data_IF_366295821360
#
_entry.id   IF_366295821360
#
_cell.length_a   1.000
_cell.length_b   1.000
_cell.length_c   1.000
_cell.angle_alpha   90.00
_cell.angle_beta   90.00
_cell.angle_gamma   90.00
#
_symmetry.space_group_name_H-M   'P 1'
#
loop_
_entity.id
_entity.type
_entity.pdbx_description
1 polymer ?
#
# COMPACT_ATOMS: atom_id res chain seq x y z
N UNK A 1 -52.53 40.93 -35.39
CA UNK A 1 -51.95 40.62 -34.76
C UNK A 1 -51.31 39.35 -34.45
N UNK A 2 -49.36 39.45 -35.03
CA UNK A 2 -49.18 37.61 -34.70
C UNK A 2 -48.74 37.83 -32.90
N UNK A 3 -49.11 36.37 -32.52
CA UNK A 3 -49.21 36.59 -31.09
C UNK A 3 -47.69 35.24 -31.50
N UNK A 4 -46.54 36.04 -31.05
CA UNK A 4 -45.34 35.56 -30.68
C UNK A 4 -44.91 34.50 -29.69
N UNK A 5 -45.50 33.52 -29.83
CA UNK A 5 -44.82 32.40 -28.43
C UNK A 5 -42.98 32.14 -28.82
N UNK A 6 -42.86 32.63 -27.94
CA UNK A 6 -41.31 32.17 -27.48
C UNK A 6 -41.19 30.97 -26.87
N UNK A 7 -40.98 30.00 -27.26
CA UNK A 7 -40.68 28.55 -26.46
C UNK A 7 -39.98 29.01 -25.22
N UNK A 8 -40.39 29.13 -24.20
CA UNK A 8 -39.81 29.10 -23.43
C UNK A 8 -38.67 27.88 -23.45
N UNK A 9 -37.62 27.80 -23.40
CA UNK A 9 -36.32 27.25 -23.36
C UNK A 9 -36.05 26.06 -21.97
N UNK A 10 -37.12 25.30 -21.39
CA UNK A 10 -36.19 25.05 -20.44
C UNK A 10 -35.35 24.49 -20.38
N UNK A 11 -34.08 24.94 -19.75
CA UNK A 11 -32.97 24.32 -19.67
C UNK A 11 -33.57 23.47 -17.97
N UNK A 12 -33.45 21.73 -18.51
CA UNK A 12 -33.24 21.26 -17.19
C UNK A 12 -31.66 21.28 -17.05
N UNK A 13 -31.79 21.57 -16.00
CA UNK A 13 -30.30 21.58 -15.68
C UNK A 13 -30.49 20.03 -14.83
N UNK A 14 -29.98 19.24 -15.39
CA UNK A 14 -29.18 18.13 -14.95
C UNK A 14 -28.78 18.14 -13.87
N UNK A 15 -28.83 18.09 -12.82
CA UNK A 15 -28.02 18.53 -11.66
C UNK A 15 -27.30 17.14 -11.29
N UNK A 16 -25.94 16.05 -12.21
CA UNK A 16 -25.61 15.18 -11.92
C UNK A 16 -25.34 15.26 -10.63
N UNK A 17 -25.69 14.50 -9.43
CA UNK A 17 -25.31 14.12 -9.14
C UNK A 17 -23.86 13.32 -8.78
N UNK A 18 -22.64 14.12 -7.96
CA UNK A 18 -21.03 13.50 -7.69
C UNK A 18 -21.79 11.98 -7.50
N UNK A 19 -21.53 11.11 -8.11
CA UNK A 19 -21.54 9.23 -7.84
C UNK A 19 -20.29 9.80 -6.80
N UNK A 20 -20.91 9.62 -5.28
CA UNK A 20 -19.76 9.11 -4.69
C UNK A 20 -19.61 8.15 -4.94
N UNK A 21 -18.57 7.88 -5.53
CA UNK A 21 -17.73 6.33 -5.72
C UNK A 21 -17.20 5.84 -4.80
N UNK A 22 -18.01 4.54 -3.83
CA UNK A 22 -18.01 4.14 -3.03
C UNK A 22 -16.31 3.43 -3.00
N UNK A 23 -15.21 4.02 -2.27
CA UNK A 23 -14.06 3.67 -2.41
C UNK A 23 -14.41 2.32 -2.32
N UNK A 24 -14.07 1.07 -3.50
CA UNK A 24 -13.79 0.36 -3.88
C UNK A 24 -12.69 -0.82 -2.69
N UNK A 25 -13.69 -1.55 -1.85
CA UNK A 25 -12.61 -2.20 -1.10
C UNK A 25 -11.26 -3.12 -1.08
N UNK A 26 -10.17 -2.06 -0.60
CA UNK A 26 -8.73 -2.49 -0.88
C UNK A 26 -8.52 -3.85 0.08
N UNK A 27 -8.37 -5.23 0.02
CA UNK A 27 -7.90 -6.09 0.52
C UNK A 27 -6.61 -5.78 1.15
N UNK A 28 -6.29 -6.03 2.41
CA UNK A 28 -5.21 -6.05 3.17
C UNK A 28 -4.11 -7.07 2.45
N UNK A 29 -3.07 -6.40 2.07
CA UNK A 29 -2.17 -7.62 1.36
C UNK A 29 -1.80 -8.69 2.40
N UNK A 30 -1.73 -9.79 1.43
CA UNK A 30 -2.01 -11.03 2.04
C UNK A 30 -0.46 -11.60 2.58
N UNK A 31 -0.28 -12.78 3.43
CA UNK A 31 1.35 -12.71 4.14
C UNK A 31 1.93 -13.34 3.22
N UNK A 32 1.78 -13.84 1.63
CA UNK A 32 2.21 -13.85 0.96
C UNK A 32 3.33 -13.09 -0.28
N UNK A 33 2.32 -11.86 -0.02
CA UNK A 33 2.85 -10.56 -0.81
C UNK A 33 3.58 -10.08 0.23
N UNK A 34 3.47 -9.81 1.43
CA UNK A 34 4.50 -9.20 2.41
C UNK A 34 5.77 -9.92 2.75
N UNK A 35 6.02 -11.52 2.49
CA UNK A 35 7.24 -12.38 2.16
C UNK A 35 7.70 -11.99 1.35
N UNK A 36 7.01 -11.96 -0.06
CA UNK A 36 7.99 -11.63 -1.22
C UNK A 36 8.62 -10.19 -1.34
N UNK A 37 7.82 -9.18 -0.85
CA UNK A 37 8.14 -7.96 -0.47
C UNK A 37 9.81 -7.81 0.26
N UNK A 38 9.39 -8.63 1.26
CA UNK A 38 10.71 -8.85 2.07
C UNK A 38 11.82 -9.81 1.59
N UNK A 39 11.43 -11.05 1.02
CA UNK A 39 12.63 -11.64 0.18
C UNK A 39 13.13 -10.78 -0.91
N UNK A 40 12.05 -9.85 -1.65
CA UNK A 40 13.31 -8.97 -2.65
C UNK A 40 13.75 -8.23 -1.93
N UNK A 41 13.56 -7.44 -0.85
CA UNK A 41 14.22 -6.20 -0.34
C UNK A 41 15.88 -6.93 0.32
N UNK A 42 15.32 -8.22 0.53
CA UNK A 42 16.96 -9.11 1.29
C UNK A 42 17.11 -9.21 0.06
N UNK A 43 17.53 -9.86 -1.05
CA UNK A 43 18.09 -9.85 -2.18
C UNK A 43 18.72 -8.36 -3.00
N UNK A 44 18.10 -7.07 -2.53
CA UNK A 44 18.26 -5.88 -2.71
C UNK A 44 19.69 -5.47 -2.03
N UNK A 45 19.40 -5.88 -0.65
CA UNK A 45 20.64 -5.76 0.57
C UNK A 45 21.88 -6.91 0.04
N UNK A 46 21.52 -7.96 -0.27
CA UNK A 46 22.36 -8.85 -0.43
C UNK A 46 23.30 -8.91 -1.43
N UNK A 47 22.40 -8.82 -2.67
CA UNK A 47 23.14 -8.99 -4.62
C UNK A 47 23.29 -7.49 -5.40
N UNK A 48 22.98 -5.88 -4.15
CA UNK A 48 23.20 -4.89 -4.71
C UNK A 48 22.93 -4.72 -6.33
N UNK A 49 21.85 -5.34 -6.81
CA UNK A 49 21.60 -5.29 -8.36
C UNK A 49 20.08 -4.47 -8.67
N UNK A 50 20.07 -4.35 -9.65
CA UNK A 50 18.93 -3.79 -10.48
C UNK A 50 17.59 -4.25 -10.28
N UNK A 51 17.90 -5.79 -10.42
CA UNK A 51 15.69 -6.27 -10.42
C UNK A 51 15.42 -6.36 -8.91
N UNK A 52 16.10 -7.03 -8.13
CA UNK A 52 15.69 -7.23 -6.81
C UNK A 52 15.14 -6.12 -6.01
N UNK A 53 16.32 -4.54 -6.13
CA UNK A 53 15.85 -3.77 -6.06
C UNK A 53 15.21 -2.76 -6.53
N UNK A 54 14.90 -2.67 -7.44
CA UNK A 54 13.60 -2.09 -8.43
C UNK A 54 12.27 -2.68 -7.93
N UNK A 55 12.23 -4.10 -8.01
CA UNK A 55 11.00 -4.66 -7.61
C UNK A 55 10.71 -4.26 -6.08
N UNK A 56 11.80 -4.59 -5.22
CA UNK A 56 11.40 -4.13 -4.22
C UNK A 56 10.54 -2.44 -3.66
N UNK A 57 11.20 -1.07 -4.12
CA UNK A 57 10.58 -0.51 -4.24
C UNK A 57 9.51 0.00 -5.74
N UNK A 58 9.51 -1.04 -6.31
CA UNK A 58 7.79 -0.67 -6.75
C UNK A 58 6.46 -1.53 -5.89
N UNK A 59 6.83 -2.49 -5.84
CA UNK A 59 5.96 -3.16 -4.47
C UNK A 59 5.87 -2.46 -3.46
N UNK A 60 6.82 -1.52 -2.66
CA UNK A 60 6.52 -0.68 -1.16
C UNK A 60 5.77 0.09 -1.70
N UNK A 61 6.28 1.13 -3.25
CA UNK A 61 5.13 2.23 -3.44
C UNK A 61 4.02 1.79 -4.16
N UNK A 62 4.03 0.66 -4.63
CA UNK A 62 2.21 0.20 -4.35
C UNK A 62 1.27 0.40 -3.30
N UNK A 63 2.15 -0.79 -2.13
CA UNK A 63 1.78 -0.72 -0.92
C UNK A 63 0.79 0.65 -0.27
N UNK A 64 2.27 1.90 -0.35
CA UNK A 64 2.40 3.07 0.42
C UNK A 64 0.65 3.48 -0.06
N UNK A 65 0.26 3.41 -1.22
CA UNK A 65 -1.29 3.60 -1.44
C UNK A 65 -2.55 2.91 -0.84
N UNK A 66 -2.20 1.93 -0.31
CA UNK A 66 -3.29 1.17 0.50
C UNK A 66 -4.15 2.13 1.55
N UNK A 67 -5.43 1.69 1.64
CA UNK A 67 -5.73 3.20 2.20
C UNK A 67 -6.03 3.03 3.58
N UNK A 68 -5.99 1.80 4.28
CA UNK A 68 -6.33 0.94 5.51
C UNK A 68 -4.76 0.45 6.31
N UNK A 69 -4.01 0.57 5.73
CA UNK A 69 -2.29 -0.07 6.55
C UNK A 69 -2.37 1.34 7.18
N UNK A 70 -1.67 0.93 8.61
CA UNK A 70 -1.09 1.81 9.50
C UNK A 70 -0.07 2.68 9.24
N UNK A 71 -0.24 3.76 10.14
CA UNK A 71 1.14 4.71 9.51
C UNK A 71 2.68 3.92 9.75
N UNK A 72 2.78 2.83 10.99
CA UNK A 72 3.83 1.72 11.03
C UNK A 72 4.12 1.50 9.95
N UNK A 73 3.27 0.33 9.33
CA UNK A 73 3.77 0.33 8.15
C UNK A 73 4.45 0.94 6.65
N UNK A 74 3.39 2.06 6.98
CA UNK A 74 3.67 3.17 5.85
C UNK A 74 4.94 3.84 5.66
N UNK A 75 6.01 3.67 7.03
CA UNK A 75 7.11 4.45 7.62
C UNK A 75 8.15 3.41 7.04
N UNK A 76 7.62 1.87 7.18
CA UNK A 76 8.70 0.97 6.84
C UNK A 76 9.18 0.40 5.11
N UNK A 77 7.60 1.11 4.61
CA UNK A 77 7.33 0.79 3.66
C UNK A 77 8.23 2.16 2.49
N UNK A 78 8.13 3.45 3.07
CA UNK A 78 8.23 4.53 2.91
C UNK A 78 10.20 4.31 3.13
N UNK A 79 10.62 3.52 4.02
CA UNK A 79 12.68 3.20 4.13
C UNK A 79 12.87 2.96 3.03
N UNK A 80 12.13 1.22 2.59
CA UNK A 80 12.38 0.52 2.00
C UNK A 80 12.36 1.01 0.37
N UNK A 81 11.43 2.01 0.10
CA UNK A 81 11.31 2.68 -1.12
C UNK A 81 12.31 3.51 -1.29
N UNK A 82 13.02 4.63 -0.12
CA UNK A 82 14.04 5.35 -0.72
C UNK A 82 15.23 4.18 0.04
N UNK A 83 15.72 3.04 0.70
CA UNK A 83 17.04 2.95 0.72
C UNK A 83 16.90 1.24 -0.43
N UNK A 84 16.34 0.87 -0.95
CA UNK A 84 16.22 0.04 -1.69
C UNK A 84 16.59 -0.02 -3.14
N UNK A 85 17.86 1.35 -3.37
CA UNK A 85 18.72 1.27 -4.35
C UNK A 85 20.06 0.32 -4.63
N UNK A 86 20.35 0.75 -5.70
CA UNK A 86 21.64 -0.25 -6.64
C UNK A 86 22.98 1.21 -5.61
N UNK A 87 23.53 0.70 -5.21
CA UNK A 87 24.59 2.00 -4.59
C UNK A 87 25.82 1.10 -5.07
N UNK A 88 26.99 2.40 -5.72
CA UNK A 88 28.39 2.12 -5.93
C UNK A 88 29.33 1.05 -5.21
N UNK A 89 28.89 0.80 -3.34
CA UNK A 89 29.35 0.00 -2.58
C UNK A 89 28.42 -0.64 -2.00
N UNK A 90 28.63 -1.83 -2.04
CA UNK A 90 27.45 -2.75 -0.90
C UNK A 90 27.99 -2.50 0.44
N UNK A 91 28.56 -1.67 1.32
CA UNK A 91 28.90 -1.80 2.73
C UNK A 91 27.77 -1.87 4.03
N UNK A 92 28.14 -2.87 4.96
CA UNK A 92 27.29 -2.69 5.74
C UNK A 92 26.09 -1.58 6.20
N UNK A 93 26.52 -0.29 5.99
CA UNK A 93 25.61 0.19 6.69
C UNK A 93 24.34 0.68 5.41
N UNK A 94 24.74 0.21 4.14
CA UNK A 94 23.88 0.33 3.13
C UNK A 94 22.85 -0.85 3.12
N UNK A 95 23.32 -2.13 3.72
CA UNK A 95 22.74 -3.55 4.02
C UNK A 95 21.82 -3.56 4.98
N UNK A 96 21.91 -3.02 5.56
CA UNK A 96 21.31 -2.83 7.24
C UNK A 96 20.38 -1.91 7.23
N UNK A 97 20.59 -0.64 6.28
CA UNK A 97 19.31 0.12 6.25
C UNK A 97 18.27 -0.64 5.12
N UNK A 98 18.34 -1.35 4.69
CA UNK A 98 17.45 -1.85 3.71
C UNK A 98 16.46 -3.13 4.83
N UNK A 99 17.82 -4.05 5.42
CA UNK A 99 17.86 -5.56 6.10
C UNK A 99 16.42 -4.79 7.36
N UNK A 100 16.85 -3.87 8.10
CA UNK A 100 15.86 -3.39 9.18
C UNK A 100 14.12 -3.04 8.75
N UNK A 101 13.98 -2.44 7.64
CA UNK A 101 12.38 -2.38 7.87
C UNK A 101 12.24 -3.55 7.19
N UNK A 102 12.82 -4.42 6.18
CA UNK A 102 12.44 -5.46 5.55
C UNK A 102 12.15 -6.78 6.67
N UNK A 103 13.24 -6.44 7.69
CA UNK A 103 12.60 -7.55 9.22
C UNK A 103 11.41 -7.26 9.62
N UNK A 104 11.00 -5.63 9.82
CA UNK A 104 9.83 -5.40 10.32
C UNK A 104 8.37 -5.61 9.98
N UNK A 105 8.64 -5.76 8.43
CA UNK A 105 7.62 -5.98 7.38
C UNK A 105 6.55 -6.37 7.24
N UNK A 106 6.73 -7.81 8.04
CA UNK A 106 5.26 -8.49 8.10
C UNK A 106 4.24 -8.36 9.68
N UNK A 107 5.63 -7.96 10.74
CA UNK A 107 4.81 -7.53 11.88
C UNK A 107 4.08 -6.66 11.78
N UNK A 108 4.39 -5.52 11.06
CA UNK A 108 3.76 -4.15 11.11
C UNK A 108 2.60 -4.12 10.10
N UNK A 109 2.86 -4.65 8.88
CA UNK A 109 2.07 -4.55 7.51
C UNK A 109 1.06 -5.48 7.70
N UNK A 110 0.87 -6.66 8.65
CA UNK A 110 -0.09 -7.81 8.36
C UNK A 110 -1.29 -6.98 8.92
N UNK A 111 -2.30 -8.37 8.45
CA UNK A 111 -3.20 -7.46 9.22
C UNK A 111 -4.06 -8.33 10.77
N UNK A 112 -4.01 -6.86 11.97
CA UNK A 112 -4.30 -7.37 13.12
C UNK A 112 -5.59 -8.63 13.13
N UNK A 113 -5.06 -9.67 13.41
CA UNK A 113 -6.43 -10.68 13.61
C UNK A 113 -7.10 -10.76 14.99
N UNK A 114 -8.54 -10.04 14.48
CA UNK A 114 -9.22 -9.56 16.17
C UNK A 114 -9.38 -11.03 16.39
N UNK A 115 -9.11 -10.98 17.89
CA UNK A 115 -9.39 -12.00 19.36
C UNK A 115 -10.34 -12.54 18.77
N UNK A 116 -10.28 -13.88 18.38
CA UNK A 116 -11.71 -14.61 18.21
C UNK A 116 -12.37 -14.51 19.29
N UNK A 117 -14.01 -13.90 19.39
CA UNK A 117 -14.76 -13.91 20.75
C UNK A 117 -14.80 -15.23 21.51
N UNK A 118 -14.36 -16.40 20.95
CA UNK A 118 -14.16 -17.45 21.16
C UNK A 118 -13.78 -17.53 22.66
N UNK A 119 -14.62 -18.06 23.57
CA UNK A 119 -13.41 -17.90 24.92
C UNK A 119 -12.70 -19.17 25.11
N UNK A 120 -11.55 -18.54 25.32
CA UNK A 120 -10.27 -19.61 25.92
C UNK A 120 -11.08 -20.71 26.27
N UNK A 121 -10.70 -22.19 25.88
CA UNK A 121 -11.14 -23.59 26.46
C UNK A 121 -10.83 -23.48 27.86
N UNK A 122 -11.52 -23.83 29.12
CA UNK A 122 -11.57 -23.60 30.05
C UNK A 122 -10.38 -24.48 30.58
N UNK A 123 -8.81 -24.28 30.80
CA UNK A 123 -8.24 -25.20 31.51
C UNK A 123 -8.24 -25.42 32.77
N UNK A 124 -8.98 -27.24 32.32
CA UNK A 124 -9.26 -28.29 33.41
C UNK A 124 -7.77 -28.43 33.91
#
# INVERSE_FOLDING_TARGET
MKLHFSPALLLLLSIASPAIAATAYVPWPNQDALKTLQKEAFLCSLNNSTDPCGRTRKRADELMDHPRLPVICKDVLWSLFGEARVAATNNFRRRDAIDQPARRLIRVCSELVKPSKEPAPART
#
